data_IF_291646232465
#
_entry.id   IF_291646232465
#
_cell.length_a   1.000
_cell.length_b   1.000
_cell.length_c   1.000
_cell.angle_alpha   90.00
_cell.angle_beta   90.00
_cell.angle_gamma   90.00
#
_symmetry.space_group_name_H-M   'P 1'
#
loop_
_entity.id
_entity.type
_entity.pdbx_description
1 polymer ?
#
# COMPACT_ATOMS: atom_id res chain seq x y z
N UNK A 1 45.10 -13.20 -12.74
CA UNK A 1 45.08 -14.85 -12.66
C UNK A 1 44.57 -15.48 -11.29
N UNK A 2 43.67 -15.93 -11.79
CA UNK A 2 43.39 -16.89 -10.53
C UNK A 2 42.90 -16.58 -9.22
N UNK A 3 41.41 -16.42 -8.59
CA UNK A 3 40.71 -16.93 -8.04
C UNK A 3 40.39 -17.76 -6.92
N UNK A 4 39.95 -17.59 -6.07
CA UNK A 4 38.97 -18.66 -4.94
C UNK A 4 37.77 -18.23 -4.38
N UNK A 5 36.88 -18.75 -5.28
CA UNK A 5 35.45 -17.75 -3.75
C UNK A 5 34.99 -19.28 -3.55
N UNK A 6 34.25 -19.30 -2.42
CA UNK A 6 34.35 -20.38 -1.28
C UNK A 6 32.28 -19.99 -1.42
N UNK A 7 31.91 -20.75 -2.33
CA UNK A 7 30.55 -21.00 -2.29
C UNK A 7 30.23 -21.72 -1.20
N UNK A 8 29.26 -21.40 -0.30
CA UNK A 8 28.12 -21.81 0.77
C UNK A 8 27.18 -21.79 0.09
N UNK A 9 26.52 -23.14 0.40
CA UNK A 9 24.94 -23.07 -0.06
C UNK A 9 23.79 -23.31 0.56
N UNK A 10 24.45 -23.31 1.96
CA UNK A 10 22.91 -23.41 3.12
C UNK A 10 22.27 -22.28 3.98
N UNK A 11 22.32 -21.50 3.71
CA UNK A 11 20.94 -20.39 4.29
C UNK A 11 19.56 -20.91 3.55
N UNK A 12 18.96 -22.15 4.25
CA UNK A 12 17.79 -22.77 4.36
C UNK A 12 17.74 -21.69 5.96
N UNK A 13 16.47 -20.93 5.77
CA UNK A 13 15.90 -20.49 7.12
C UNK A 13 15.00 -21.33 7.34
N UNK A 14 15.00 -22.00 8.10
CA UNK A 14 13.75 -23.50 8.25
C UNK A 14 13.03 -22.30 9.04
N UNK A 15 11.80 -22.04 8.49
CA UNK A 15 10.79 -21.70 9.59
C UNK A 15 10.05 -22.98 10.08
N UNK A 16 10.69 -23.13 11.33
CA UNK A 16 10.49 -24.41 11.96
C UNK A 16 10.26 -23.96 13.48
N UNK A 17 9.13 -23.59 14.16
CA UNK A 17 8.66 -23.50 15.34
C UNK A 17 6.93 -23.28 15.44
N UNK A 18 6.62 -23.68 16.91
CA UNK A 18 5.62 -24.29 17.01
C UNK A 18 4.32 -23.23 16.81
N UNK A 19 4.28 -22.58 15.96
CA UNK A 19 2.76 -21.92 15.66
C UNK A 19 1.41 -22.29 15.71
N UNK A 20 1.28 -22.16 17.44
CA UNK A 20 -0.48 -22.42 17.53
C UNK A 20 -1.91 -22.33 16.81
N UNK A 21 -2.26 -23.48 16.65
CA UNK A 21 -3.50 -23.38 15.62
C UNK A 21 -4.41 -22.09 16.48
N UNK A 22 -4.41 -21.33 15.87
CA UNK A 22 -5.25 -20.12 16.45
C UNK A 22 -6.69 -20.53 16.09
N UNK A 23 -7.71 -20.29 16.52
CA UNK A 23 -9.22 -20.92 16.37
C UNK A 23 -9.69 -19.29 16.29
N UNK A 24 -10.24 -19.22 14.66
CA UNK A 24 -10.53 -17.90 13.87
C UNK A 24 -12.09 -17.40 15.14
N UNK A 25 -11.92 -15.81 15.76
CA UNK A 25 -13.11 -15.93 16.53
C UNK A 25 -14.40 -16.39 15.94
N UNK A 26 -15.91 -16.00 16.35
CA UNK A 26 -16.38 -16.81 15.53
C UNK A 26 -17.38 -15.15 15.50
N UNK A 27 -18.06 -15.16 14.86
CA UNK A 27 -19.33 -13.99 14.36
C UNK A 27 -19.23 -13.02 15.66
N UNK A 28 -18.75 -12.07 15.79
CA UNK A 28 -19.38 -11.29 16.42
C UNK A 28 -19.46 -9.72 15.01
N UNK A 29 -20.89 -9.71 14.75
CA UNK A 29 -21.37 -8.87 14.45
C UNK A 29 -21.01 -7.63 15.23
N UNK A 30 -20.04 -6.99 15.38
CA UNK A 30 -19.88 -5.39 15.88
C UNK A 30 -20.05 -4.55 14.59
N UNK A 31 -21.05 -4.09 14.10
CA UNK A 31 -20.78 -3.84 12.99
C UNK A 31 -19.84 -1.92 12.84
N UNK A 32 -18.56 -2.25 12.61
CA UNK A 32 -17.87 -1.08 12.75
C UNK A 32 -18.46 -0.59 11.47
N UNK A 33 -18.95 0.98 11.32
CA UNK A 33 -19.93 1.74 10.57
C UNK A 33 -18.71 2.28 9.64
N UNK A 34 -18.13 1.59 8.66
CA UNK A 34 -17.04 2.57 7.87
C UNK A 34 -18.09 2.94 6.54
N UNK A 35 -18.12 4.18 6.88
CA UNK A 35 -19.13 5.06 5.81
C UNK A 35 -17.81 5.47 4.90
N UNK A 36 -17.96 4.71 3.74
CA UNK A 36 -18.01 4.88 2.08
C UNK A 36 -19.09 5.00 1.54
N UNK A 37 -18.97 6.37 1.55
CA UNK A 37 -20.33 6.89 0.72
C UNK A 37 -20.31 6.75 -0.92
N UNK A 38 -21.38 6.22 -1.22
CA UNK A 38 -21.12 5.44 -2.12
C UNK A 38 -22.94 6.26 -2.84
N UNK A 39 -22.62 7.11 -3.89
CA UNK A 39 -23.52 7.83 -4.54
C UNK A 39 -23.29 6.92 -6.00
N UNK A 40 -24.92 6.03 -6.29
CA UNK A 40 -24.86 5.43 -7.64
C UNK A 40 -25.65 6.18 -8.68
N UNK A 41 -24.80 5.78 -9.50
CA UNK A 41 -25.73 5.76 -10.93
C UNK A 41 -25.65 4.88 -11.94
N UNK A 42 -26.06 4.34 -12.65
CA UNK A 42 -26.04 3.35 -13.72
C UNK A 42 -25.94 3.86 -15.36
N UNK A 43 -24.70 3.56 -16.08
CA UNK A 43 -25.03 3.60 -17.76
C UNK A 43 -24.15 2.56 -17.82
N UNK A 44 -24.63 1.41 -18.72
CA UNK A 44 -24.04 0.95 -19.78
C UNK A 44 -22.56 0.93 -20.86
N UNK A 45 -21.63 0.48 -20.72
CA UNK A 45 -21.41 0.01 -21.56
C UNK A 45 -19.51 -0.60 -21.74
N UNK A 46 -19.05 -1.52 -22.23
CA UNK A 46 -17.70 -2.52 -22.56
C UNK A 46 -16.83 -2.12 -22.22
N UNK A 47 -16.00 -2.24 -21.27
CA UNK A 47 -14.39 -2.72 -21.31
C UNK A 47 -14.45 -2.84 -19.99
N UNK A 48 -13.49 -4.01 -19.91
CA UNK A 48 -13.01 -5.48 -18.99
C UNK A 48 -12.27 -3.95 -18.00
N UNK A 49 -13.03 -3.83 -16.61
CA UNK A 49 -12.19 -3.09 -16.04
C UNK A 49 -11.98 -4.56 -14.78
N UNK A 50 -10.62 -4.32 -14.65
CA UNK A 50 -9.76 -5.58 -13.20
C UNK A 50 -10.47 -4.10 -12.38
N UNK A 51 -11.53 -4.44 -11.36
CA UNK A 51 -11.90 -3.87 -9.97
C UNK A 51 -10.68 -4.17 -8.66
N UNK A 52 -9.67 -3.57 -9.20
CA UNK A 52 -8.15 -3.42 -8.28
C UNK A 52 -8.93 -1.75 -7.86
N UNK A 53 -9.66 -1.64 -6.87
CA UNK A 53 -9.67 -0.07 -6.89
C UNK A 53 -8.81 0.11 -5.58
N UNK A 54 -7.43 0.48 -5.90
CA UNK A 54 -6.45 0.86 -4.71
C UNK A 54 -6.52 1.92 -4.51
N UNK A 55 -7.15 2.20 -3.41
CA UNK A 55 -7.98 3.85 -2.46
C UNK A 55 -6.48 4.58 -2.63
N UNK A 56 -5.55 3.74 -2.01
CA UNK A 56 -4.20 4.43 -2.05
C UNK A 56 -3.06 4.33 -3.25
N UNK A 57 -3.22 4.21 -4.19
CA UNK A 57 -2.96 4.43 -6.05
C UNK A 57 -2.61 6.20 -5.97
N UNK A 58 -1.76 6.36 -5.77
CA UNK A 58 -1.08 7.69 -5.62
C UNK A 58 -1.16 8.39 -7.52
N UNK A 59 -2.10 8.64 -7.87
CA UNK A 59 -2.11 9.62 -8.93
C UNK A 59 -1.62 10.85 -8.76
N UNK A 60 -0.20 10.93 -9.87
CA UNK A 60 -0.37 12.48 -9.88
C UNK A 60 -1.02 13.20 -10.53
N UNK A 61 -1.79 13.75 -10.13
CA UNK A 61 -3.10 14.97 -10.15
C UNK A 61 -1.87 16.59 -10.97
N UNK A 62 -1.60 16.42 -11.81
CA UNK A 62 -1.87 17.62 -12.57
C UNK A 62 -3.08 17.94 -13.15
N UNK A 63 -3.76 19.42 -12.84
CA UNK A 63 -4.79 19.68 -12.83
C UNK A 63 -4.76 21.11 -13.20
N UNK A 64 -5.25 21.18 -14.57
CA UNK A 64 -5.42 22.70 -15.65
C UNK A 64 -6.55 23.06 -15.13
N UNK A 65 -6.72 24.33 -14.14
CA UNK A 65 -8.19 24.65 -13.64
C UNK A 65 -8.31 25.76 -14.58
N UNK A 66 -9.47 25.77 -15.66
CA UNK A 66 -10.21 26.60 -16.77
C UNK A 66 -11.27 27.33 -15.31
N UNK A 67 -10.61 28.69 -14.70
CA UNK A 67 -11.80 29.71 -14.75
C UNK A 67 -12.76 30.67 -15.20
N UNK A 68 -14.38 29.75 -14.88
CA UNK A 68 -15.39 30.72 -15.91
C UNK A 68 -15.75 31.76 -14.05
N UNK A 69 -15.93 33.01 -14.08
CA UNK A 69 -15.98 33.88 -13.25
C UNK A 69 -17.34 34.15 -13.53
N UNK A 70 -18.27 34.54 -12.02
CA UNK A 70 -18.76 34.82 -11.51
C UNK A 70 -19.51 35.23 -10.01
N UNK A 71 -19.03 37.30 -10.43
CA UNK A 71 -18.89 38.07 -9.04
C UNK A 71 -19.89 38.05 -9.23
N UNK A 72 -20.09 38.00 -7.12
CA UNK A 72 -20.79 38.70 -6.24
C UNK A 72 -20.39 39.46 -5.16
N UNK A 73 -20.17 40.86 -5.13
CA UNK A 73 -19.77 42.00 -4.08
C UNK A 73 -20.56 41.62 -3.21
N UNK A 74 -20.51 41.74 -1.63
CA UNK A 74 -20.76 42.02 -0.43
C UNK A 74 -19.41 43.01 0.29
N UNK A 75 -19.59 43.91 0.51
CA UNK A 75 -19.16 45.09 1.11
C UNK A 75 -19.51 44.91 2.70
N UNK A 76 -18.25 45.00 3.77
CA UNK A 76 -18.34 45.43 5.13
C UNK A 76 -17.01 45.54 5.63
N UNK A 77 -16.93 46.72 6.45
CA UNK A 77 -15.75 47.31 6.52
C UNK A 77 -15.78 47.42 8.31
N UNK A 78 -14.61 46.71 8.78
CA UNK A 78 -14.37 47.45 10.27
C UNK A 78 -13.01 47.31 10.98
N UNK A 79 -12.70 47.85 11.64
CA UNK A 79 -10.95 47.70 11.60
C UNK A 79 -10.64 47.16 13.35
N UNK A 80 -9.71 46.09 13.20
CA UNK A 80 -8.50 46.87 14.59
C UNK A 80 -6.96 46.05 14.31
N UNK A 81 -5.84 46.80 13.43
CA UNK A 81 -4.40 46.75 14.33
C UNK A 81 -3.66 45.90 14.51
N UNK A 82 -2.60 46.49 14.30
CA UNK A 82 -0.81 45.71 14.47
C UNK A 82 -1.06 44.07 13.95
N UNK A 83 -0.41 43.83 12.47
CA UNK A 83 -0.33 42.95 12.26
C UNK A 83 0.59 42.87 10.80
N UNK A 84 1.98 42.66 11.07
CA UNK A 84 3.40 43.38 9.58
C UNK A 84 2.93 41.99 9.15
N UNK A 85 2.32 42.39 8.19
CA UNK A 85 1.64 41.84 7.12
C UNK A 85 2.57 40.76 6.31
N UNK A 86 3.18 39.71 6.37
CA UNK A 86 3.56 38.49 5.80
C UNK A 86 2.95 38.61 4.84
N UNK A 87 2.47 38.44 3.38
CA UNK A 87 1.97 38.89 2.27
C UNK A 87 1.68 37.29 1.66
N UNK A 88 0.35 36.61 1.64
CA UNK A 88 0.42 34.88 1.53
C UNK A 88 0.39 35.22 0.18
N UNK A 89 1.61 34.71 -0.19
CA UNK A 89 1.89 34.57 -1.78
C UNK A 89 1.16 33.57 -1.90
N UNK A 90 -0.29 33.06 -2.91
CA UNK A 90 -0.80 32.34 -3.54
C UNK A 90 -0.23 31.60 -5.02
N UNK A 91 -0.02 30.63 -5.26
CA UNK A 91 0.56 29.80 -6.47
C UNK A 91 -0.08 30.29 -7.75
N UNK A 92 0.72 31.47 -8.74
CA UNK A 92 0.69 31.58 -10.07
C UNK A 92 1.72 31.48 -10.86
N UNK A 93 2.36 29.97 -10.61
CA UNK A 93 3.38 29.24 -11.16
C UNK A 93 2.82 28.59 -12.35
N UNK A 94 2.75 29.34 -13.86
CA UNK A 94 2.10 29.29 -14.55
C UNK A 94 2.14 30.40 -15.90
N UNK A 95 3.75 31.53 -15.48
CA UNK A 95 3.42 32.64 -16.57
C UNK A 95 5.24 32.27 -16.63
N UNK A 96 5.58 32.79 -17.82
CA UNK A 96 7.07 32.91 -18.30
C UNK A 96 7.22 34.39 -17.68
N UNK A 97 7.75 34.20 -16.15
CA UNK A 97 8.31 35.33 -15.68
C UNK A 97 9.63 35.77 -15.91
N UNK A 98 9.94 36.94 -16.13
CA UNK A 98 11.23 37.32 -16.72
C UNK A 98 12.63 36.77 -15.73
N UNK A 99 13.71 36.63 -16.39
CA UNK A 99 15.23 36.35 -15.73
C UNK A 99 15.19 36.89 -13.77
N UNK A 100 14.90 38.89 -14.13
CA UNK A 100 15.21 39.74 -13.31
C UNK A 100 13.79 39.53 -12.51
N UNK A 101 12.66 39.40 -12.36
CA UNK A 101 11.37 38.91 -11.51
C UNK A 101 11.36 37.80 -10.75
N UNK A 102 12.46 37.01 -11.13
CA UNK A 102 12.63 35.21 -10.54
C UNK A 102 13.36 35.71 -9.81
N UNK A 103 14.76 36.32 -9.91
CA UNK A 103 15.57 37.27 -8.78
C UNK A 103 15.40 37.64 -7.68
N UNK A 104 14.23 38.78 -8.19
CA UNK A 104 13.70 39.82 -7.07
C UNK A 104 12.62 39.33 -5.96
N UNK A 105 11.91 37.80 -6.93
CA UNK A 105 10.89 36.83 -5.52
C UNK A 105 12.00 36.36 -4.94
N UNK A 106 13.16 35.41 -5.16
CA UNK A 106 13.75 34.89 -4.66
C UNK A 106 14.88 35.31 -3.45
N UNK A 107 15.26 36.49 -3.88
CA UNK A 107 15.80 38.03 -2.99
C UNK A 107 14.82 38.02 -1.78
N UNK A 108 13.33 38.54 -1.99
CA UNK A 108 12.49 39.11 -1.20
C UNK A 108 12.46 37.34 -0.17
N UNK A 109 11.95 36.56 -0.60
CA UNK A 109 11.91 35.27 -0.25
C UNK A 109 12.96 35.01 0.52
N UNK A 110 14.33 34.86 0.49
CA UNK A 110 14.86 35.03 1.50
C UNK A 110 15.14 35.75 2.46
N UNK A 111 15.03 37.05 2.30
CA UNK A 111 15.02 38.27 3.34
C UNK A 111 13.84 37.71 4.25
N UNK A 112 12.77 37.20 3.99
CA UNK A 112 11.66 37.01 4.70
C UNK A 112 12.23 35.44 5.50
N UNK A 113 13.14 34.87 4.75
CA UNK A 113 13.17 33.40 5.65
C UNK A 113 14.38 33.84 6.67
N UNK A 114 15.46 34.97 6.50
CA UNK A 114 16.43 35.46 7.10
C UNK A 114 15.62 36.45 8.40
N UNK A 115 14.28 36.77 8.01
CA UNK A 115 13.97 37.72 9.37
C UNK A 115 13.03 36.61 10.12
N UNK A 116 12.58 35.17 10.15
CA UNK A 116 12.67 34.05 10.66
C UNK A 116 13.32 33.06 11.15
N UNK A 117 14.78 33.09 11.26
CA UNK A 117 15.91 32.31 11.56
C UNK A 117 16.21 32.95 13.30
N UNK A 118 16.31 31.53 13.87
CA UNK A 118 15.79 31.76 15.38
C UNK A 118 14.35 31.37 16.29
N UNK A 119 13.38 31.18 15.05
CA UNK A 119 12.03 30.74 15.59
C UNK A 119 11.52 29.75 14.51
N UNK A 120 12.21 29.10 13.68
CA UNK A 120 11.69 28.59 12.86
C UNK A 120 10.69 27.33 12.85
N UNK A 121 10.93 26.55 14.18
CA UNK A 121 9.67 25.75 14.45
C UNK A 121 8.51 26.08 14.63
N UNK A 122 8.56 27.63 15.84
CA UNK A 122 7.33 28.23 15.65
C UNK A 122 6.74 28.52 14.27
N UNK A 123 7.64 29.14 13.44
CA UNK A 123 7.17 29.28 12.12
C UNK A 123 6.69 28.40 11.64
N UNK A 124 7.47 27.23 11.01
CA UNK A 124 6.35 26.19 10.46
C UNK A 124 5.42 25.45 10.70
N UNK A 125 5.27 25.58 12.32
CA UNK A 125 3.80 25.20 13.17
C UNK A 125 2.18 26.39 12.47
N UNK A 126 2.52 27.56 11.75
CA UNK A 126 1.75 28.49 10.89
C UNK A 126 1.26 28.49 9.64
N UNK A 127 0.52 28.64 9.25
CA UNK A 127 -0.04 28.36 7.72
C UNK A 127 0.78 29.13 6.79
N UNK A 128 1.48 31.20 7.29
CA UNK A 128 1.88 31.55 6.35
C UNK A 128 3.30 30.62 6.37
N UNK A 129 4.13 30.68 7.53
CA UNK A 129 5.53 30.48 7.68
C UNK A 129 5.70 28.64 7.00
N UNK A 130 4.81 27.91 7.07
CA UNK A 130 4.63 26.62 6.61
C UNK A 130 4.90 27.21 4.52
N UNK A 131 4.14 28.11 4.52
CA UNK A 131 4.23 28.35 2.84
C UNK A 131 5.69 29.04 2.55
N UNK A 132 6.29 29.62 3.68
CA UNK A 132 7.57 30.36 3.17
C UNK A 132 8.41 28.97 3.68
N UNK A 133 8.51 28.61 4.32
CA UNK A 133 9.64 27.65 4.64
C UNK A 133 9.85 26.28 3.69
N UNK A 134 8.48 25.95 3.34
CA UNK A 134 8.34 25.00 1.84
C UNK A 134 8.89 25.70 0.33
N UNK A 135 8.45 27.23 0.63
CA UNK A 135 9.23 27.67 -0.89
C UNK A 135 10.90 28.39 -0.79
N UNK A 136 11.40 28.04 0.72
CA UNK A 136 13.11 27.97 0.83
C UNK A 136 13.10 26.58 0.18
N UNK A 137 12.51 25.60 0.94
CA UNK A 137 13.25 24.59 1.03
C UNK A 137 12.91 24.07 -0.39
N UNK A 138 11.91 24.43 -1.79
CA UNK A 138 12.28 23.74 -2.87
C UNK A 138 13.23 25.30 -3.95
N UNK A 139 14.18 26.16 -2.91
CA UNK A 139 15.41 26.75 -3.88
C UNK A 139 16.35 25.76 -3.78
N UNK A 140 16.33 24.58 -2.56
CA UNK A 140 17.50 23.59 -3.11
C UNK A 140 18.95 24.40 -2.23
N UNK A 141 18.58 25.55 -1.56
CA UNK A 141 20.31 26.39 -1.06
C UNK A 141 20.28 25.48 0.68
N UNK A 142 21.44 24.79 0.04
CA UNK A 142 22.07 24.30 0.92
C UNK A 142 22.30 24.47 2.20
N UNK A 143 22.37 25.77 2.47
CA UNK A 143 23.09 26.60 3.92
C UNK A 143 21.92 26.63 4.01
N UNK A 144 20.61 27.29 3.54
CA UNK A 144 19.36 27.23 4.34
C UNK A 144 18.63 26.24 4.49
N UNK A 145 18.74 25.11 4.02
CA UNK A 145 18.38 23.75 4.34
C UNK A 145 18.93 23.40 5.84
N UNK A 146 20.12 23.46 5.65
CA UNK A 146 20.97 23.24 7.33
C UNK A 146 20.46 24.16 8.24
N UNK A 147 20.18 24.92 8.20
CA UNK A 147 19.93 26.26 9.05
C UNK A 147 18.12 26.01 9.42
N UNK A 148 17.44 25.09 8.65
CA UNK A 148 16.12 24.55 8.95
C UNK A 148 16.34 23.07 9.62
N UNK A 149 16.90 22.64 9.11
CA UNK A 149 17.56 21.38 9.73
C UNK A 149 17.76 21.70 11.10
N UNK A 150 18.73 22.46 11.66
CA UNK A 150 19.45 22.27 12.50
C UNK A 150 18.55 23.50 14.05
N UNK A 151 17.68 24.09 13.33
CA UNK A 151 16.46 25.15 14.43
C UNK A 151 15.43 23.99 14.56
N UNK A 152 14.99 22.99 13.33
CA UNK A 152 13.72 22.04 13.70
C UNK A 152 14.15 21.28 14.47
N UNK A 153 15.73 20.22 15.00
CA UNK A 153 16.08 19.41 15.75
C UNK A 153 15.59 19.33 16.94
N UNK A 154 15.57 19.85 17.99
CA UNK A 154 15.56 20.38 18.96
C UNK A 154 13.94 20.02 19.30
N UNK A 155 13.02 20.24 18.04
CA UNK A 155 11.37 20.38 18.43
C UNK A 155 10.97 19.66 17.23
N UNK A 156 11.96 18.73 16.81
CA UNK A 156 11.28 18.15 15.50
C UNK A 156 10.58 16.93 15.73
N UNK A 157 10.13 16.63 16.97
CA UNK A 157 8.86 15.64 17.41
C UNK A 157 7.39 16.30 17.47
N UNK A 158 7.57 17.52 18.00
CA UNK A 158 6.42 18.65 17.95
C UNK A 158 5.92 19.43 16.86
N UNK A 159 7.21 19.75 15.84
CA UNK A 159 6.54 20.19 14.31
C UNK A 159 6.26 19.39 13.75
N UNK A 160 6.91 17.69 13.73
CA UNK A 160 6.33 16.92 12.97
C UNK A 160 4.35 16.55 13.12
N UNK A 161 4.06 16.45 14.44
CA UNK A 161 3.30 16.19 14.82
C UNK A 161 1.95 17.67 14.61
N UNK A 162 2.62 18.70 14.10
CA UNK A 162 1.91 19.95 13.88
C UNK A 162 1.05 19.63 12.92
N UNK A 163 -0.26 20.43 12.58
CA UNK A 163 -0.87 20.48 11.70
C UNK A 163 -0.46 21.03 10.27
N UNK A 164 0.29 22.33 10.63
CA UNK A 164 1.16 22.70 9.48
C UNK A 164 2.65 22.05 9.36
N UNK A 165 3.41 22.27 10.54
CA UNK A 165 4.75 21.66 10.56
C UNK A 165 4.94 20.05 10.01
N UNK A 166 4.24 19.16 10.10
CA UNK A 166 4.05 17.90 9.53
C UNK A 166 4.68 18.10 7.69
N UNK A 167 3.70 19.33 6.72
CA UNK A 167 4.63 19.81 6.03
C UNK A 167 5.89 20.51 5.69
N UNK A 168 6.02 20.96 6.35
CA UNK A 168 7.29 21.20 6.52
C UNK A 168 8.67 20.18 6.68
N UNK A 169 7.98 19.59 7.39
CA UNK A 169 8.94 18.55 7.82
C UNK A 169 9.01 17.20 6.67
N UNK A 170 8.18 16.77 5.97
CA UNK A 170 7.72 16.27 4.87
C UNK A 170 8.51 16.72 3.81
N UNK A 171 8.43 17.90 3.42
CA UNK A 171 8.92 18.42 2.13
C UNK A 171 10.69 18.89 2.48
N UNK A 172 11.14 18.86 3.46
CA UNK A 172 12.22 18.83 3.76
C UNK A 172 12.63 17.13 3.63
N UNK A 173 12.12 16.02 4.47
CA UNK A 173 12.48 14.84 3.96
C UNK A 173 12.78 14.37 2.67
N UNK A 174 11.57 14.74 1.89
CA UNK A 174 11.49 14.52 0.09
C UNK A 174 12.49 15.66 -0.58
N UNK A 175 13.54 16.34 -0.04
CA UNK A 175 14.61 17.51 -0.60
C UNK A 175 15.97 16.38 -0.37
N UNK A 176 15.80 16.09 0.70
CA UNK A 176 17.46 15.86 1.58
C UNK A 176 18.01 14.65 0.82
N UNK A 177 19.39 14.27 1.19
CA UNK A 177 20.03 12.55 0.56
C UNK A 177 19.66 12.22 1.48
N UNK A 178 20.00 10.66 1.30
CA UNK A 178 19.46 9.33 2.49
C UNK A 178 20.92 10.18 3.82
N UNK A 179 21.80 9.99 3.47
CA UNK A 179 23.23 10.78 4.71
C UNK A 179 22.50 11.96 5.22
N UNK A 180 22.23 12.82 5.18
CA UNK A 180 21.55 13.83 5.65
C UNK A 180 20.34 13.36 6.30
N UNK A 181 19.54 12.46 5.94
CA UNK A 181 18.14 11.76 6.56
C UNK A 181 18.92 11.22 7.41
N UNK A 182 19.90 10.45 7.45
CA UNK A 182 20.29 9.76 8.49
C UNK A 182 21.05 10.59 9.74
N UNK A 183 21.60 11.61 10.07
CA UNK A 183 21.49 12.26 11.35
C UNK A 183 20.25 13.20 11.47
N UNK A 184 18.92 12.96 11.23
CA UNK A 184 17.90 13.41 11.48
C UNK A 184 16.99 12.23 12.22
N UNK A 185 17.21 10.54 11.59
CA UNK A 185 16.48 9.69 12.24
C UNK A 185 16.50 9.75 13.93
N UNK A 186 17.86 9.30 14.80
CA UNK A 186 18.07 9.34 16.13
C UNK A 186 16.82 10.52 16.54
N UNK A 187 16.74 11.72 16.15
CA UNK A 187 15.77 12.67 17.03
C UNK A 187 14.56 12.30 16.90
N UNK A 188 13.87 11.29 15.81
CA UNK A 188 12.48 10.70 15.84
C UNK A 188 12.39 9.80 17.37
N UNK A 189 11.15 10.48 18.32
CA UNK A 189 10.88 9.42 18.83
C UNK A 189 10.25 7.98 18.60
N UNK A 190 10.41 6.83 19.49
CA UNK A 190 9.49 6.06 18.75
C UNK A 190 7.56 6.08 18.80
N UNK A 191 7.31 6.99 20.02
CA UNK A 191 5.95 7.56 20.25
C UNK A 191 5.93 8.45 18.97
N UNK A 192 6.54 9.42 18.66
CA UNK A 192 6.37 10.55 17.72
C UNK A 192 5.97 9.25 16.12
N UNK A 193 6.49 8.20 15.99
CA UNK A 193 6.70 7.68 14.65
C UNK A 193 5.45 6.98 14.66
N UNK A 194 4.70 6.48 15.38
CA UNK A 194 3.45 5.60 16.03
C UNK A 194 2.72 6.95 15.82
N UNK A 195 2.73 7.99 16.49
CA UNK A 195 1.95 8.98 16.29
C UNK A 195 1.41 9.65 14.57
N UNK A 196 2.67 9.90 14.04
CA UNK A 196 2.50 10.13 12.63
C UNK A 196 1.83 9.27 11.95
N UNK A 197 1.69 8.21 12.15
CA UNK A 197 1.09 6.92 11.48
C UNK A 197 -0.10 6.98 11.74
N UNK A 198 -0.83 7.41 12.74
CA UNK A 198 -1.79 6.92 12.76
C UNK A 198 -3.09 8.46 12.80
N UNK A 199 -2.03 10.07 13.00
CA UNK A 199 -2.68 11.00 13.89
C UNK A 199 -3.89 11.58 12.18
N UNK A 200 -3.19 11.70 11.12
CA UNK A 200 -4.08 11.92 10.37
C UNK A 200 -3.49 11.91 9.02
N UNK A 201 -4.30 12.04 7.98
CA UNK A 201 -3.54 11.98 6.65
C UNK A 201 -2.28 12.87 6.24
N UNK A 202 -2.14 13.75 6.60
CA UNK A 202 -1.03 14.99 6.71
C UNK A 202 0.10 14.17 7.48
N UNK A 203 -0.15 14.19 8.56
CA UNK A 203 1.30 13.39 9.44
C UNK A 203 1.84 12.15 8.59
N UNK A 204 0.88 11.26 8.48
CA UNK A 204 1.49 9.56 8.03
C UNK A 204 2.18 10.33 6.84
N UNK A 205 1.93 11.15 6.19
CA UNK A 205 2.75 11.27 4.77
C UNK A 205 4.52 11.72 5.41
N UNK A 206 4.55 12.10 6.44
CA UNK A 206 6.44 12.23 7.27
C UNK A 206 6.92 10.70 7.11
N UNK A 207 6.11 9.74 7.51
CA UNK A 207 6.50 8.39 7.54
C UNK A 207 6.67 7.73 5.97
N UNK A 208 5.62 8.05 5.60
CA UNK A 208 5.82 7.59 4.16
C UNK A 208 6.86 8.01 3.54
N UNK A 209 6.99 9.28 3.22
CA UNK A 209 8.07 10.09 2.52
C UNK A 209 9.51 9.66 2.87
N UNK A 210 9.50 8.99 4.50
CA UNK A 210 10.73 8.31 4.54
C UNK A 210 11.35 7.38 3.51
N UNK A 211 10.09 6.47 3.88
CA UNK A 211 10.35 5.09 2.89
C UNK A 211 10.31 5.42 1.16
N UNK A 212 9.07 5.96 1.03
CA UNK A 212 9.31 6.37 -0.74
C UNK A 212 10.19 6.89 -1.02
N UNK A 213 11.33 7.67 -0.10
CA UNK A 213 12.50 8.07 -1.00
C UNK A 213 13.72 8.07 -0.57
N UNK A 214 13.87 7.38 0.62
CA UNK A 214 15.36 6.50 1.30
C UNK A 214 15.22 4.90 1.05
N UNK A 215 16.35 3.98 1.32
CA UNK A 215 16.85 3.32 1.79
C UNK A 215 18.06 3.02 2.37
N UNK A 216 17.92 2.75 3.56
CA UNK A 216 19.13 2.63 4.40
C UNK A 216 18.99 1.91 5.61
N UNK A 217 19.94 0.89 6.02
CA UNK A 217 19.73 0.54 7.22
C UNK A 217 19.73 1.28 8.59
N UNK A 218 20.17 2.68 8.45
CA UNK A 218 19.45 3.35 9.74
C UNK A 218 18.03 3.33 9.61
N UNK A 219 17.34 3.42 9.07
CA UNK A 219 16.00 2.90 8.93
C UNK A 219 14.78 2.11 10.18
N UNK A 220 16.17 0.81 10.31
CA UNK A 220 16.09 -0.08 11.30
C UNK A 220 15.31 0.46 12.47
N UNK A 221 15.54 1.34 13.13
CA UNK A 221 14.76 1.78 14.32
C UNK A 221 13.40 2.08 14.24
N UNK A 222 13.15 2.98 13.46
CA UNK A 222 11.96 3.30 12.60
C UNK A 222 10.72 2.15 12.48
N UNK A 223 11.42 1.04 11.50
CA UNK A 223 11.08 -0.20 10.88
C UNK A 223 10.85 -1.16 12.24
N UNK A 224 11.80 -0.87 13.45
CA UNK A 224 11.17 -1.43 14.45
C UNK A 224 10.27 -1.34 15.27
N UNK A 225 10.12 0.07 15.10
CA UNK A 225 8.86 0.77 15.84
C UNK A 225 7.71 0.60 15.39
N UNK A 226 7.77 0.46 13.97
CA UNK A 226 6.21 -0.08 13.44
C UNK A 226 5.84 -1.30 13.46
N UNK A 227 7.15 -2.32 13.26
CA UNK A 227 6.69 -3.98 13.49
C UNK A 227 6.01 -3.91 14.74
N UNK A 228 6.64 -3.39 16.05
CA UNK A 228 6.44 -3.46 17.60
C UNK A 228 4.69 -2.90 17.67
N UNK A 229 4.39 -1.67 16.69
CA UNK A 229 2.75 -1.91 17.01
C UNK A 229 1.98 -1.98 15.55
N UNK A 230 2.87 -2.96 14.75
CA UNK A 230 1.87 -3.54 13.54
C UNK A 230 0.80 -4.04 13.60
N UNK A 231 0.51 -4.62 14.68
CA UNK A 231 -0.86 -5.16 14.53
C UNK A 231 -1.90 -3.52 14.65
N UNK A 232 -1.41 -2.76 15.97
CA UNK A 232 -2.76 -1.76 15.81
C UNK A 232 -2.65 -0.74 15.12
N UNK A 233 -1.56 -0.39 14.36
CA UNK A 233 -1.17 -0.04 13.32
C UNK A 233 -2.11 -0.50 11.58
N UNK A 234 -1.91 -1.81 11.58
CA UNK A 234 -2.70 -2.45 10.19
C UNK A 234 -4.30 -2.29 10.52
N UNK A 235 -4.98 -2.05 11.68
CA UNK A 235 -6.00 -2.40 11.59
C UNK A 235 -6.81 -0.78 11.61
N UNK A 236 -6.16 0.14 11.33
CA UNK A 236 -6.20 1.96 11.77
C UNK A 236 -6.32 2.15 10.29
N UNK A 237 -7.27 3.43 9.55
CA UNK A 237 -7.87 3.61 8.36
C UNK A 237 -6.23 4.16 7.99
N UNK A 238 -5.71 5.22 8.75
CA UNK A 238 -4.00 5.53 8.54
C UNK A 238 -3.14 5.32 8.86
N UNK A 239 -3.04 4.26 9.92
CA UNK A 239 -1.64 3.24 10.02
C UNK A 239 -1.39 1.84 9.17
N UNK A 240 -2.71 1.73 8.89
CA UNK A 240 -2.71 0.87 7.52
C UNK A 240 -1.25 0.54 6.60
N UNK A 241 -1.52 2.43 5.93
CA UNK A 241 -1.11 2.54 4.61
C UNK A 241 0.57 2.52 5.16
N UNK A 242 0.75 3.36 6.22
CA UNK A 242 2.28 3.32 7.08
C UNK A 242 2.82 1.86 6.89
N UNK A 243 2.38 0.75 7.64
CA UNK A 243 3.03 -0.66 7.40
C UNK A 243 2.69 -0.86 6.14
N UNK A 244 2.13 -0.82 4.92
CA UNK A 244 2.18 -1.11 3.72
C UNK A 244 3.28 0.05 2.61
N UNK A 245 3.59 0.91 2.94
CA UNK A 245 4.49 1.52 3.00
C UNK A 245 6.33 1.08 3.47
N UNK A 246 6.22 0.71 4.64
CA UNK A 246 7.48 0.15 4.94
C UNK A 246 7.12 -1.24 4.80
N UNK A 247 6.56 -2.13 4.69
CA UNK A 247 6.82 -3.78 3.69
C UNK A 247 7.34 -3.33 2.27
N UNK A 248 6.53 -2.24 1.52
CA UNK A 248 6.95 -1.90 -0.01
C UNK A 248 8.45 -1.52 -0.08
N UNK A 249 8.83 -1.05 0.83
CA UNK A 249 10.00 0.44 0.63
C UNK A 249 11.04 0.45 1.11
N UNK A 250 11.44 -0.58 2.29
CA UNK A 250 12.47 -1.49 3.07
C UNK A 250 12.97 -2.49 2.17
N UNK A 251 14.73 -2.18 3.56
CA UNK A 251 15.39 -3.63 2.96
C UNK A 251 14.62 -4.16 3.21
N UNK A 252 15.27 -6.06 2.76
CA UNK A 252 14.27 -7.02 2.27
C UNK A 252 14.33 -7.88 3.97
N UNK A 253 15.41 -7.22 4.94
CA UNK A 253 15.44 -8.05 6.30
C UNK A 253 14.44 -7.01 7.01
N UNK A 254 14.33 -5.67 6.82
CA UNK A 254 13.84 -4.92 7.33
C UNK A 254 12.25 -5.19 7.09
N UNK A 255 11.86 -5.48 5.94
CA UNK A 255 10.88 -6.06 5.74
C UNK A 255 10.38 -7.12 5.95
N UNK A 256 11.31 -8.35 6.02
CA UNK A 256 11.09 -9.50 6.81
C UNK A 256 10.83 -9.76 8.38
N UNK A 257 11.50 -8.19 8.73
CA UNK A 257 10.74 -7.76 10.40
C UNK A 257 9.56 -7.47 10.61
N UNK A 258 8.86 -6.58 9.59
CA UNK A 258 7.81 -6.50 10.04
C UNK A 258 6.75 -7.58 9.62
N UNK A 259 7.00 -8.04 8.49
CA UNK A 259 6.50 -9.38 8.19
C UNK A 259 6.21 -10.12 9.15
N UNK A 260 7.32 -11.15 9.95
CA UNK A 260 6.77 -11.58 10.70
C UNK A 260 6.40 -10.86 12.08
N UNK A 261 6.26 -10.10 12.27
CA UNK A 261 5.41 -9.28 13.45
C UNK A 261 3.76 -9.71 13.35
N UNK A 262 3.66 -9.30 12.21
CA UNK A 262 2.42 -9.39 11.57
C UNK A 262 1.32 -10.72 11.22
N UNK A 263 2.43 -11.93 11.62
CA UNK A 263 1.81 -13.70 10.69
C UNK A 263 1.44 -14.02 11.76
N UNK A 264 1.27 -14.00 13.15
CA UNK A 264 0.62 -14.68 14.55
C UNK A 264 -1.07 -13.84 14.15
N UNK A 265 -1.24 -12.45 13.69
CA UNK A 265 -2.19 -12.08 13.67
C UNK A 265 -3.65 -11.81 12.10
N UNK A 266 -2.37 -12.66 11.59
CA UNK A 266 -2.81 -12.75 9.75
C UNK A 266 -4.59 -13.25 9.83
N UNK A 267 -5.04 -13.77 10.42
CA UNK A 267 -6.42 -14.52 10.20
C UNK A 267 -7.18 -13.26 10.22
N UNK A 268 -6.97 -12.41 11.75
CA UNK A 268 -7.93 -11.29 12.23
C UNK A 268 -7.25 -9.55 10.88
N UNK A 269 -6.22 -9.80 10.50
CA UNK A 269 -6.29 -8.63 9.55
C UNK A 269 -6.90 -9.07 8.62
N UNK A 270 -7.00 -10.31 7.87
CA UNK A 270 -7.29 -10.96 6.62
C UNK A 270 -8.87 -10.78 6.57
N UNK A 271 -9.97 -10.61 8.20
CA UNK A 271 -10.82 -9.77 7.84
C UNK A 271 -11.43 -8.77 8.09
N UNK A 272 -10.20 -8.04 8.59
CA UNK A 272 -10.74 -6.31 9.12
C UNK A 272 -10.60 -5.57 7.79
N UNK A 273 -11.36 -3.97 7.98
CA UNK A 273 -11.66 -3.78 6.45
C UNK A 273 -10.61 -2.56 6.24
N UNK A 274 -9.47 -2.55 7.15
CA UNK A 274 -8.03 -2.04 6.27
C UNK A 274 -6.57 -3.16 6.21
N UNK A 275 -6.79 -4.42 7.53
CA UNK A 275 -5.99 -4.89 7.48
C UNK A 275 -5.90 -5.52 6.36
N UNK A 276 -7.00 -6.42 5.84
CA UNK A 276 -7.14 -6.97 4.32
C UNK A 276 -6.10 -6.89 3.33
N UNK A 277 -5.86 -5.21 3.13
CA UNK A 277 -5.04 -4.71 2.67
C UNK A 277 -3.15 -4.71 3.13
N UNK A 278 -3.08 -4.73 3.86
CA UNK A 278 -1.73 -5.10 4.53
C UNK A 278 -1.79 -6.88 4.21
N UNK A 279 -2.39 -7.57 4.47
CA UNK A 279 -2.79 -8.65 4.33
C UNK A 279 -2.15 -9.39 2.80
N UNK A 280 -2.92 -8.22 1.47
CA UNK A 280 -2.72 -8.61 0.57
C UNK A 280 -0.91 -8.08 -0.13
N UNK A 281 -0.46 -7.13 0.67
CA UNK A 281 0.81 -6.43 0.47
C UNK A 281 1.83 -7.43 1.17
N UNK A 282 1.81 -7.92 1.88
CA UNK A 282 2.48 -8.86 2.75
C UNK A 282 2.67 -10.25 1.76
N UNK A 283 1.83 -10.66 1.68
CA UNK A 283 1.72 -11.99 0.84
C UNK A 283 2.33 -11.66 -0.55
N UNK A 284 1.92 -10.51 -1.52
CA UNK A 284 2.66 -9.82 -2.52
C UNK A 284 4.50 -9.99 -2.44
N UNK A 285 4.77 -9.76 -1.51
CA UNK A 285 6.15 -9.80 -0.99
C UNK A 285 6.96 -10.83 -0.50
N UNK A 286 6.02 -11.89 0.01
CA UNK A 286 6.69 -13.21 0.28
C UNK A 286 7.31 -13.74 -0.74
N UNK A 287 8.46 -14.94 -0.44
CA UNK A 287 8.44 -15.73 -1.51
C UNK A 287 7.65 -16.89 -1.43
N UNK A 288 7.84 -17.58 -2.96
CA UNK A 288 6.04 -18.39 -2.68
C UNK A 288 6.18 -19.90 -2.09
N UNK A 289 7.35 -19.93 -1.49
CA UNK A 289 7.14 -21.65 -0.29
C UNK A 289 7.07 -20.76 0.99
N UNK A 290 7.01 -19.54 1.43
CA UNK A 290 6.68 -18.93 2.45
C UNK A 290 5.26 -18.46 2.69
N UNK A 291 4.57 -18.25 1.37
CA UNK A 291 3.14 -17.73 0.95
C UNK A 291 2.03 -18.49 0.93
N UNK A 292 2.82 -20.22 0.69
CA UNK A 292 1.70 -21.05 0.33
C UNK A 292 1.97 -21.81 1.85
N UNK A 293 3.22 -21.85 2.29
CA UNK A 293 3.30 -22.50 3.94
C UNK A 293 2.33 -21.57 5.10
N UNK A 294 2.13 -19.99 5.09
CA UNK A 294 1.89 -19.05 5.39
C UNK A 294 0.17 -19.35 5.67
N UNK A 295 -0.10 -19.33 3.80
CA UNK A 295 -1.31 -19.47 3.80
C UNK A 295 -2.47 -20.81 4.28
N UNK A 296 -1.63 -22.01 3.82
CA UNK A 296 -2.15 -23.35 4.45
C UNK A 296 -2.67 -23.32 5.52
N UNK A 297 -1.44 -23.09 6.29
CA UNK A 297 -1.54 -22.73 8.18
C UNK A 297 -2.55 -22.06 8.59
N UNK A 298 -2.87 -21.26 7.94
CA UNK A 298 -3.81 -19.77 8.59
C UNK A 298 -5.22 -20.07 8.20
N UNK A 299 -5.13 -20.71 6.75
CA UNK A 299 -6.60 -20.51 6.16
C UNK A 299 -7.45 -21.93 5.82
N UNK A 300 -6.66 -23.03 5.76
CA UNK A 300 -7.25 -24.48 5.84
C UNK A 300 -8.35 -24.66 6.46
N UNK A 301 -8.91 -25.26 6.12
CA UNK A 301 -10.26 -25.57 6.91
C UNK A 301 -11.80 -24.33 6.98
N UNK A 302 -10.99 -22.97 6.66
CA UNK A 302 -11.85 -21.99 6.48
C UNK A 302 -11.93 -21.39 5.88
N UNK A 303 -11.32 -21.98 4.21
CA UNK A 303 -11.51 -20.92 2.37
C UNK A 303 -13.23 -20.53 2.26
N UNK A 304 -14.10 -21.00 2.89
CA UNK A 304 -15.32 -21.05 2.81
C UNK A 304 -16.08 -19.82 3.60
N UNK A 305 -15.31 -19.47 4.62
CA UNK A 305 -15.68 -18.71 5.52
C UNK A 305 -15.04 -17.57 4.85
N UNK A 306 -13.92 -17.64 4.97
CA UNK A 306 -12.96 -16.36 4.26
C UNK A 306 -13.52 -15.70 3.13
N UNK A 307 -14.04 -16.89 1.86
CA UNK A 307 -14.70 -16.18 0.68
C UNK A 307 -15.68 -15.66 0.75
N UNK A 308 -16.18 -15.78 1.99
CA UNK A 308 -17.96 -15.33 2.02
C UNK A 308 -17.76 -14.04 3.06
N UNK A 309 -16.73 -13.55 2.92
CA UNK A 309 -16.75 -12.32 4.09
C UNK A 309 -16.28 -11.08 3.23
N UNK A 310 -16.89 -10.20 3.39
CA UNK A 310 -16.82 -8.75 2.72
C UNK A 310 -14.89 -8.63 2.41
N UNK A 311 -14.50 -8.77 3.58
CA UNK A 311 -13.16 -8.16 3.10
C UNK A 311 -12.07 -9.12 3.30
N UNK A 312 -12.20 -10.27 3.61
CA UNK A 312 -11.27 -11.41 3.36
C UNK A 312 -11.14 -12.21 1.81
N UNK A 313 -12.89 -11.80 1.44
CA UNK A 313 -12.99 -12.48 0.10
C UNK A 313 -11.83 -11.61 -0.90
N UNK A 314 -11.37 -10.63 -0.92
CA UNK A 314 -10.69 -10.06 -1.77
C UNK A 314 -8.86 -10.06 -1.67
N UNK A 315 -8.36 -10.92 -0.60
CA UNK A 315 -7.48 -11.79 -0.12
C UNK A 315 -7.34 -12.99 -0.70
N UNK A 316 -8.85 -13.91 -0.58
CA UNK A 316 -8.57 -14.89 -0.85
C UNK A 316 -8.65 -15.13 -2.46
N UNK A 317 -9.36 -14.35 -3.61
CA UNK A 317 -9.10 -13.85 -4.67
C UNK A 317 -8.05 -13.28 -5.24
N UNK A 318 -6.50 -13.16 -4.31
CA UNK A 318 -5.64 -13.23 -4.83
C UNK A 318 -4.68 -14.40 -4.71
N UNK A 319 -5.40 -14.94 -3.72
CA UNK A 319 -4.11 -15.94 -3.01
C UNK A 319 -4.86 -17.38 -4.05
N UNK A 320 -5.71 -17.72 -4.41
CA UNK A 320 -6.03 -18.67 -5.51
C UNK A 320 -5.46 -18.73 -6.67
N UNK A 321 -5.00 -17.33 -6.96
CA UNK A 321 -3.78 -17.24 -8.60
C UNK A 321 -2.47 -17.40 -7.91
N UNK A 322 -1.89 -17.95 -7.08
CA UNK A 322 -0.68 -17.89 -6.23
C UNK A 322 -0.37 -19.73 -6.01
N UNK A 323 -1.09 -20.19 -6.23
CA UNK A 323 -1.69 -21.69 -4.85
C UNK A 323 -1.48 -22.42 -6.65
N UNK A 324 -0.58 -23.66 -6.19
CA UNK A 324 -0.61 -24.71 -7.11
C UNK A 324 -0.78 -26.25 -6.50
N UNK A 325 -0.63 -27.10 -7.19
CA UNK A 325 -0.32 -28.14 -6.61
C UNK A 325 -1.48 -28.60 -5.72
N UNK A 326 -0.65 -29.35 -4.36
CA UNK A 326 -2.03 -29.57 -3.69
C UNK A 326 -2.63 -28.97 -2.81
N UNK A 327 -1.85 -27.69 -2.61
CA UNK A 327 -2.47 -26.81 -1.54
C UNK A 327 -3.53 -25.93 -2.65
N UNK A 328 -3.42 -25.65 -3.95
CA UNK A 328 -4.28 -25.68 -4.83
C UNK A 328 -5.44 -26.40 -4.88
N UNK A 329 -5.24 -27.52 -5.13
CA UNK A 329 -6.38 -28.63 -4.60
C UNK A 329 -7.40 -28.42 -3.79
N UNK A 330 -6.29 -28.15 -1.80
CA UNK A 330 -7.28 -28.18 -1.37
C UNK A 330 -8.07 -27.19 -0.98
N UNK A 331 -8.03 -25.94 -1.45
CA UNK A 331 -8.87 -24.91 -1.70
C UNK A 331 -10.24 -25.04 -2.61
N UNK A 332 -9.96 -25.74 -4.25
CA UNK A 332 -10.98 -26.61 -4.82
C UNK A 332 -11.61 -27.14 -4.20
N UNK A 333 -10.98 -28.39 -3.70
CA UNK A 333 -11.96 -29.53 -3.19
C UNK A 333 -13.32 -29.16 -1.76
N UNK A 334 -12.59 -28.01 -0.88
CA UNK A 334 -13.45 -27.57 -0.03
C UNK A 334 -13.93 -26.32 -0.39
N UNK A 335 -14.43 -25.61 -1.26
CA UNK A 335 -15.00 -24.48 -1.97
C UNK A 335 -15.83 -25.34 -3.23
N UNK A 336 -15.55 -25.82 -4.13
CA UNK A 336 -15.99 -26.40 -5.32
C UNK A 336 -16.61 -28.06 -4.94
N UNK A 337 -15.77 -28.87 -4.79
CA UNK A 337 -16.11 -30.52 -4.40
C UNK A 337 -17.07 -30.47 -3.58
N UNK A 338 -17.05 -30.14 -2.57
CA UNK A 338 -18.50 -29.89 -1.46
C UNK A 338 -19.60 -28.94 -2.27
N UNK A 339 -20.80 -29.78 -2.38
CA UNK A 339 -21.71 -28.98 -3.00
C UNK A 339 -22.56 -28.41 -2.53
N UNK A 340 -22.63 -28.04 -0.97
CA UNK A 340 -23.25 -27.39 -0.04
C UNK A 340 -22.28 -26.30 -0.05
N UNK A 341 -20.93 -26.28 -0.02
CA UNK A 341 -20.06 -24.94 -0.09
C UNK A 341 -20.34 -24.63 -1.24
N UNK A 342 -20.04 -24.98 -2.53
CA UNK A 342 -20.33 -24.79 -3.91
C UNK A 342 -21.63 -23.62 -4.08
N UNK A 343 -22.44 -24.21 -3.39
CA UNK A 343 -24.01 -23.03 -3.31
C UNK A 343 -23.47 -22.01 -2.37
N UNK A 344 -23.03 -22.18 -1.54
CA UNK A 344 -22.96 -21.18 -0.59
C UNK A 344 -22.05 -19.82 -1.07
N UNK A 345 -21.42 -20.75 -1.72
CA UNK A 345 -20.53 -19.57 -2.30
C UNK A 345 -21.11 -18.60 -4.12
N UNK A 346 -22.06 -19.53 -4.54
CA UNK A 346 -22.34 -19.37 -5.99
C UNK A 346 -23.13 -18.03 -5.56
N UNK A 347 -24.25 -18.09 -4.43
CA UNK A 347 -25.41 -17.54 -4.01
C UNK A 347 -24.94 -15.96 -2.90
N UNK A 348 -23.30 -16.37 -2.53
CA UNK A 348 -22.90 -15.22 -1.55
C UNK A 348 -21.98 -13.89 -2.25
N UNK A 349 -23.23 -12.68 -1.97
CA UNK A 349 -22.20 -11.40 -2.64
C UNK A 349 -21.03 -11.10 -2.61
N UNK A 350 -19.97 -11.80 -1.89
CA UNK A 350 -18.73 -11.81 -1.78
C UNK A 350 -17.88 -12.95 -2.69
N UNK A 351 -18.60 -13.73 -2.06
CA UNK A 351 -17.88 -15.99 -2.57
C UNK A 351 -18.09 -16.06 -4.24
N UNK A 352 -18.79 -15.17 -4.55
CA UNK A 352 -19.38 -15.40 -6.19
C UNK A 352 -18.25 -15.06 -7.17
N UNK A 353 -17.18 -14.26 -6.35
CA UNK A 353 -15.51 -13.24 -7.11
C UNK A 353 -14.48 -14.38 -7.02
N UNK A 354 -14.69 -15.01 -5.63
CA UNK A 354 -13.83 -16.04 -5.28
C UNK A 354 -13.85 -17.13 -6.20
N UNK A 355 -15.09 -17.73 -6.70
CA UNK A 355 -15.41 -18.90 -7.54
C UNK A 355 -15.26 -18.10 -9.25
N UNK A 356 -14.94 -17.03 -9.16
CA UNK A 356 -14.91 -16.58 -10.44
C UNK A 356 -13.36 -16.60 -10.77
N UNK A 357 -12.30 -15.95 -9.69
CA UNK A 357 -11.32 -16.09 -10.05
C UNK A 357 -10.57 -17.60 -9.51
N UNK A 358 -10.82 -18.18 -9.54
CA UNK A 358 -10.74 -20.07 -8.80
C UNK A 358 -11.13 -20.60 -10.73
N UNK A 359 -11.94 -20.17 -11.46
CA UNK A 359 -12.00 -20.98 -12.64
C UNK A 359 -11.18 -19.38 -13.77
N UNK A 360 -11.29 -18.52 -13.47
CA UNK A 360 -10.30 -17.67 -14.20
C UNK A 360 -8.70 -17.65 -14.22
N UNK A 361 -8.53 -18.28 -12.83
CA UNK A 361 -7.38 -19.21 -12.47
C UNK A 361 -6.53 -20.42 -12.73
N UNK A 362 -7.95 -21.10 -13.46
CA UNK A 362 -7.37 -22.83 -13.44
C UNK A 362 -6.86 -22.75 -14.76
N UNK A 363 -5.22 -23.11 -14.68
CA UNK A 363 -4.15 -23.33 -15.75
C UNK A 363 -4.83 -25.14 -16.07
N UNK A 364 -4.94 -26.40 -15.01
CA UNK A 364 -5.12 -27.13 -15.77
C UNK A 364 -6.51 -27.51 -16.47
N UNK A 365 -6.26 -28.27 -17.42
CA UNK A 365 -7.72 -28.93 -18.12
C UNK A 365 -8.36 -29.63 -17.30
N UNK A 366 -7.87 -30.61 -16.53
CA UNK A 366 -8.71 -31.62 -15.95
C UNK A 366 -9.60 -30.55 -14.50
N UNK A 367 -8.60 -29.95 -13.49
CA UNK A 367 -9.31 -29.25 -12.57
C UNK A 367 -10.23 -28.31 -13.47
N UNK A 368 -10.13 -27.45 -14.26
CA UNK A 368 -11.35 -26.62 -15.25
C UNK A 368 -12.05 -27.52 -15.34
N UNK A 369 -12.06 -29.09 -16.43
CA UNK A 369 -13.49 -29.55 -16.33
C UNK A 369 -14.23 -30.05 -15.37
N UNK A 370 -13.33 -30.28 -14.34
CA UNK A 370 -14.16 -30.72 -12.68
C UNK A 370 -14.86 -29.57 -12.34
N UNK A 371 -14.34 -28.29 -12.13
CA UNK A 371 -14.60 -27.20 -11.74
C UNK A 371 -16.23 -26.89 -12.57
N UNK A 372 -16.10 -26.94 -13.48
CA UNK A 372 -16.74 -26.62 -14.83
C UNK A 372 -18.22 -27.32 -14.94
N UNK A 373 -17.93 -29.19 -14.12
CA UNK A 373 -18.80 -29.39 -14.80
C UNK A 373 -19.69 -29.98 -13.28
N UNK A 374 -19.07 -28.85 -11.74
CA UNK A 374 -19.89 -28.84 -10.44
C UNK A 374 -20.88 -27.71 -10.87
N UNK A 375 -20.06 -26.77 -11.61
CA UNK A 375 -20.77 -25.33 -11.07
C UNK A 375 -22.12 -25.17 -12.72
N UNK A 376 -21.59 -25.72 -13.54
CA UNK A 376 -22.92 -25.13 -14.93
C UNK A 376 -24.16 -25.73 -14.34
N UNK A 377 -24.39 -26.97 -13.90
CA UNK A 377 -25.69 -27.33 -13.45
C UNK A 377 -26.66 -25.86 -12.20
N UNK A 378 -25.72 -25.56 -11.82
CA UNK A 378 -26.02 -24.42 -10.48
C UNK A 378 -26.25 -23.37 -10.98
N UNK A 379 -25.98 -23.00 -12.52
CA UNK A 379 -25.97 -21.64 -12.63
C UNK A 379 -27.06 -20.87 -12.75
N UNK A 380 -28.36 -21.36 -12.90
CA UNK A 380 -29.73 -21.14 -12.65
C UNK A 380 -30.38 -20.60 -11.38
N UNK A 381 -29.48 -21.55 -10.22
CA UNK A 381 -29.44 -21.02 -9.10
C UNK A 381 -28.94 -20.12 -8.42
N UNK A 382 -28.16 -18.97 -8.88
CA UNK A 382 -27.30 -17.90 -8.12
C UNK A 382 -28.01 -16.61 -9.15
N UNK A 383 -27.59 -15.96 -8.55
CA UNK A 383 -27.65 -13.96 -8.45
C UNK A 383 -26.72 -13.78 -9.83
N UNK A 384 -25.74 -14.55 -9.53
CA UNK A 384 -24.39 -14.22 -10.21
C UNK A 384 -24.28 -15.57 -11.39
N UNK A 385 -25.24 -15.98 -11.66
CA UNK A 385 -24.70 -17.41 -12.72
C UNK A 385 -25.02 -16.75 -13.64
N UNK A 386 -25.23 -15.63 -14.47
CA UNK A 386 -24.62 -14.96 -16.15
C UNK A 386 -23.19 -14.65 -15.88
N UNK A 387 -23.22 -14.00 -14.42
CA UNK A 387 -21.60 -13.34 -14.41
C UNK A 387 -20.30 -15.12 -14.56
N UNK A 388 -20.79 -15.61 -13.49
CA UNK A 388 -20.14 -17.11 -13.45
C UNK A 388 -19.89 -17.92 -14.63
N UNK A 389 -20.94 -17.90 -15.50
CA UNK A 389 -21.21 -18.60 -16.75
C UNK A 389 -20.12 -17.84 -17.73
N UNK A 390 -20.17 -16.75 -17.57
CA UNK A 390 -19.24 -15.90 -18.81
C UNK A 390 -18.23 -16.32 -18.38
N UNK A 391 -17.37 -16.36 -17.28
CA UNK A 391 -16.42 -17.38 -16.90
C UNK A 391 -15.92 -18.33 -17.55
N UNK A 392 -16.47 -19.51 -17.12
CA UNK A 392 -16.70 -20.49 -17.94
C UNK A 392 -16.43 -20.82 -19.35
N UNK A 393 -16.99 -19.54 -20.13
CA UNK A 393 -16.47 -20.23 -21.53
C UNK A 393 -15.20 -19.10 -21.73
N UNK A 394 -14.89 -18.11 -21.30
CA UNK A 394 -13.67 -18.15 -21.42
C UNK A 394 -12.50 -18.44 -20.82
N UNK A 395 -12.84 -19.18 -19.90
CA UNK A 395 -11.66 -20.14 -19.25
C UNK A 395 -11.54 -21.07 -20.13
N UNK A 396 -12.30 -22.01 -20.68
CA UNK A 396 -12.01 -23.28 -21.86
C UNK A 396 -11.46 -22.72 -22.42
N UNK A 397 -11.52 -21.27 -23.45
CA UNK A 397 -10.46 -20.97 -24.12
C UNK A 397 -8.73 -20.53 -24.25
N UNK A 398 -8.88 -20.19 -22.95
CA UNK A 398 -7.52 -20.21 -21.92
C UNK A 398 -6.82 -21.08 -21.76
N UNK A 399 -7.83 -22.45 -21.36
CA UNK A 399 -7.21 -23.87 -20.75
C UNK A 399 -6.52 -24.49 -21.98
N UNK A 400 -7.73 -23.95 -23.51
CA UNK A 400 -6.98 -24.58 -24.54
C UNK A 400 -6.29 -24.12 -25.36
N UNK A 401 -5.62 -22.98 -24.61
CA UNK A 401 -4.48 -22.30 -25.70
C UNK A 401 -3.22 -22.87 -24.48
N UNK A 402 -3.20 -23.70 -23.98
CA UNK A 402 -2.09 -24.11 -23.19
C UNK A 402 -1.37 -24.97 -24.08
N UNK A 403 -0.87 -25.05 -24.82
CA UNK A 403 0.14 -25.88 -25.13
C UNK A 403 1.41 -26.74 -24.80
N UNK A 404 0.91 -28.10 -24.66
CA UNK A 404 2.13 -28.39 -23.83
C UNK A 404 3.71 -28.13 -24.41
N UNK A 405 4.45 -28.06 -23.21
CA UNK A 405 5.77 -27.80 -23.74
C UNK A 405 6.43 -28.51 -24.60
N UNK A 406 7.54 -28.36 -25.60
CA UNK A 406 7.86 -28.80 -26.57
C UNK A 406 8.82 -30.10 -26.16
N UNK A 407 8.76 -30.95 -25.77
CA UNK A 407 9.33 -32.66 -25.38
C UNK A 407 10.64 -32.35 -26.07
N UNK A 408 11.53 -31.75 -25.41
CA UNK A 408 12.90 -31.81 -26.23
C UNK A 408 13.18 -33.55 -26.38
N UNK A 409 13.47 -33.59 -27.74
CA UNK A 409 13.58 -34.48 -28.54
C UNK A 409 14.85 -34.97 -28.39
N UNK A 410 15.26 -36.30 -27.95
CA UNK A 410 16.43 -36.77 -27.36
C UNK A 410 17.42 -37.00 -29.18
N UNK A 411 17.99 -36.33 -29.43
CA UNK A 411 18.56 -36.45 -30.44
C UNK A 411 20.22 -37.07 -30.36
N UNK A 412 19.98 -38.23 -30.58
CA UNK A 412 21.97 -39.01 -30.34
C UNK A 412 22.38 -38.70 -31.09
N UNK A 413 23.86 -38.07 -30.87
CA UNK A 413 24.68 -37.16 -31.56
C UNK A 413 25.62 -38.73 -31.84
N UNK A 414 25.99 -39.26 -33.19
CA UNK A 414 26.68 -40.12 -33.53
C UNK A 414 28.01 -39.58 -33.02
N UNK A 415 28.43 -41.26 -32.66
CA UNK A 415 30.31 -41.25 -32.20
C UNK A 415 30.58 -41.01 -33.34
N UNK A 416 31.97 -39.59 -33.81
CA UNK A 416 33.44 -39.88 -34.77
C UNK A 416 34.54 -40.25 -33.75
N UNK A 417 34.80 -41.50 -34.32
CA UNK A 417 36.60 -41.67 -34.12
C UNK A 417 37.41 -41.10 -35.69
N UNK A 418 38.27 -40.34 -34.79
CA UNK A 418 39.79 -40.04 -35.13
C UNK A 418 40.40 -38.83 -34.37
#
# INVERSE_FOLDING_TARGET
>A
MVMAASNDPNDHVAFSGPYLKQVLPPRTSTDINCSATTQGSAITAGRIRRYTHNPYASQSATTSCSSTNTSRQLNSSNNTSCDSSIQVYNNCFAREASGAELALLSSNLLEQFFAVVGNIPRTACTVTGRHLLVSVLRLQHTDKVQIIIDELLPQLNIVALDQQGCHVVRALIELISTELLETILPHFAPKTIIELAVSSQHTRRVVQSIFERHKSEALTPIVTTIAQSGQQLAVSQQGCIAVIRTIENSLPHQRRSVISMLLPVLPSLTMNCYGNYVVQCLLQHMDHASLVSVVCHNFAGHWLTLSCNKFASNVIEKVVWQLDGVARKEVVDELVMDASNLRCLMQDGFGNFVLQAIIDSSNDLEEFSEVSSRVRPLLHTSPYGHKIGNRLHGGLVRSLQVTPAPQVGGSAAPLMDE
#
